data_IF_114129423155
#
_entry.id   IF_114129423155
#
_cell.length_a   1.000
_cell.length_b   1.000
_cell.length_c   1.000
_cell.angle_alpha   90.00
_cell.angle_beta   90.00
_cell.angle_gamma   90.00
#
_symmetry.space_group_name_H-M   'P 1'
#
loop_
_entity.id
_entity.type
_entity.pdbx_description
1 polymer ?
#
# COMPACT_ATOMS: atom_id res chain seq x y z
N UNK A 1 25.51 5.33 -15.98
CA UNK A 1 25.72 3.97 -14.43
C UNK A 1 24.70 3.87 -14.59
N UNK A 2 24.41 2.17 -14.40
CA UNK A 2 23.33 1.57 -13.75
C UNK A 2 23.41 1.57 -12.45
N UNK A 3 21.95 1.49 -12.21
CA UNK A 3 21.76 1.21 -10.60
C UNK A 3 21.53 -0.22 -10.58
N UNK A 4 22.08 -0.60 -9.50
CA UNK A 4 21.05 -1.97 -9.70
C UNK A 4 19.87 -1.83 -8.59
N UNK A 5 19.17 -3.29 -9.31
CA UNK A 5 17.52 -3.49 -9.20
C UNK A 5 17.30 -3.89 -7.67
N UNK A 6 16.77 -2.92 -7.25
CA UNK A 6 16.11 -3.16 -5.61
C UNK A 6 15.15 -4.43 -6.00
N UNK A 7 14.62 -5.28 -4.80
CA UNK A 7 13.40 -6.00 -5.21
C UNK A 7 12.30 -5.47 -3.93
N UNK A 8 10.98 -5.35 -4.08
CA UNK A 8 10.24 -4.95 -2.95
C UNK A 8 9.25 -5.84 -3.10
N UNK A 9 9.04 -6.29 -1.46
CA UNK A 9 8.11 -7.24 -1.74
C UNK A 9 6.51 -7.22 -1.51
N UNK A 10 5.38 -7.89 -1.75
CA UNK A 10 4.14 -7.74 -0.83
C UNK A 10 3.34 -8.88 -0.46
N UNK A 11 2.77 -8.99 0.55
CA UNK A 11 2.28 -9.49 1.22
C UNK A 11 0.95 -9.51 1.31
N UNK A 12 -0.04 -10.13 0.45
CA UNK A 12 -1.53 -9.88 0.53
C UNK A 12 -2.48 -10.98 1.34
N UNK A 13 -3.35 -10.31 2.17
CA UNK A 13 -4.03 -11.40 2.65
C UNK A 13 -5.95 -10.95 2.26
N UNK A 14 -5.98 -12.08 2.31
CA UNK A 14 -7.64 -11.77 1.89
C UNK A 14 -8.67 -12.69 3.06
N UNK A 15 -9.65 -12.21 3.48
CA UNK A 15 -9.94 -12.47 5.00
C UNK A 15 -11.80 -12.50 4.02
N UNK A 16 -12.77 -13.59 3.75
CA UNK A 16 -14.07 -13.17 4.02
C UNK A 16 -14.58 -13.79 4.86
N UNK A 17 -15.50 -12.47 5.73
CA UNK A 17 -16.43 -12.50 6.71
C UNK A 17 -17.73 -12.94 6.52
N UNK A 18 -18.76 -13.29 7.15
CA UNK A 18 -20.55 -13.29 6.59
C UNK A 18 -20.98 -11.99 5.86
N UNK A 19 -20.30 -11.14 6.46
CA UNK A 19 -20.65 -10.18 5.89
C UNK A 19 -20.06 -9.10 5.33
N UNK A 20 -18.36 -9.03 5.16
CA UNK A 20 -17.77 -8.33 4.44
C UNK A 20 -16.81 -9.36 4.17
N UNK A 21 -16.16 -8.39 2.85
CA UNK A 21 -14.64 -8.99 2.64
C UNK A 21 -13.77 -7.90 2.97
N UNK A 22 -12.24 -8.35 3.60
CA UNK A 22 -11.59 -6.93 4.32
C UNK A 22 -9.99 -8.17 3.36
N UNK A 23 -9.24 -7.15 3.03
CA UNK A 23 -7.96 -7.26 2.45
C UNK A 23 -7.09 -6.72 3.14
N UNK A 24 -6.01 -6.75 3.04
CA UNK A 24 -4.45 -5.85 3.28
C UNK A 24 -3.35 -6.41 2.70
N UNK A 25 -2.82 -5.59 1.96
CA UNK A 25 -1.61 -5.39 1.55
C UNK A 25 -0.18 -4.76 2.21
N UNK A 26 0.08 -5.59 2.54
CA UNK A 26 1.89 -4.95 3.00
C UNK A 26 2.98 -4.98 2.33
N UNK A 27 3.92 -3.63 1.89
CA UNK A 27 4.78 -3.57 1.24
C UNK A 27 5.99 -3.48 2.23
N UNK A 28 6.45 -4.70 1.12
CA UNK A 28 8.11 -4.57 2.43
C UNK A 28 9.32 -3.57 1.37
N UNK A 29 9.89 -2.47 1.97
CA UNK A 29 10.91 -2.14 1.09
C UNK A 29 12.74 -2.69 1.11
N UNK A 30 13.46 -2.29 0.50
CA UNK A 30 14.31 -3.03 0.54
C UNK A 30 14.99 -2.40 1.73
N UNK A 31 14.87 -1.44 2.09
CA UNK A 31 15.94 -0.77 3.43
C UNK A 31 14.87 -1.31 4.89
N UNK A 32 13.72 -2.27 5.02
CA UNK A 32 13.47 -2.85 5.88
C UNK A 32 11.78 -1.89 6.36
N UNK A 33 11.99 -1.09 5.75
CA UNK A 33 10.46 -0.58 6.12
C UNK A 33 9.43 -1.10 5.54
N UNK A 34 8.09 -0.64 6.16
CA UNK A 34 6.56 -1.23 5.51
C UNK A 34 5.94 -0.70 5.61
N UNK A 35 4.80 -0.31 4.51
CA UNK A 35 4.18 0.55 3.92
C UNK A 35 2.43 -0.74 4.17
N UNK A 36 1.66 -0.34 4.64
CA UNK A 36 0.30 -1.27 4.56
C UNK A 36 -0.80 -0.44 3.90
N UNK A 37 -1.99 -1.32 3.31
CA UNK A 37 -2.89 -0.77 2.76
C UNK A 37 -4.05 -1.69 3.40
N UNK A 38 -5.33 -1.08 3.41
CA UNK A 38 -6.53 -1.57 4.03
C UNK A 38 -7.67 -1.77 3.24
N UNK A 39 -8.57 -2.67 2.64
CA UNK A 39 -10.14 -2.21 1.92
C UNK A 39 -10.74 -3.43 2.37
N UNK A 40 -11.81 -2.60 2.31
CA UNK A 40 -12.66 -3.57 2.86
C UNK A 40 -13.99 -3.62 1.28
N UNK A 41 -14.74 -4.62 1.46
CA UNK A 41 -16.14 -4.89 0.57
C UNK A 41 -17.29 -5.25 0.99
N UNK A 42 -18.80 -4.75 0.83
CA UNK A 42 -19.08 -5.43 1.39
C UNK A 42 -19.73 -6.57 0.73
N UNK A 43 -21.09 -7.44 1.66
CA UNK A 43 -20.99 -8.82 0.80
C UNK A 43 -21.69 -8.56 -0.43
N UNK A 44 -21.03 -9.51 -1.49
CA UNK A 44 -21.37 -9.72 -2.86
C UNK A 44 -21.71 -10.48 -3.34
N UNK A 45 -22.61 -11.07 -4.42
CA UNK A 45 -23.29 -12.24 -4.85
C UNK A 45 -22.07 -13.22 -4.87
N UNK A 46 -20.92 -12.82 -5.53
CA UNK A 46 -19.43 -14.00 -5.28
C UNK A 46 -18.34 -13.18 -4.80
N UNK A 47 -17.88 -13.92 -4.25
CA UNK A 47 -16.53 -13.96 -3.18
C UNK A 47 -15.67 -13.58 -4.42
N UNK A 48 -15.36 -13.64 -5.35
CA UNK A 48 -14.30 -13.48 -6.15
C UNK A 48 -14.42 -11.60 -6.38
N UNK A 49 -15.79 -11.19 -6.77
CA UNK A 49 -15.90 -9.50 -6.96
C UNK A 49 -14.92 -9.01 -5.45
N UNK A 50 -15.98 -9.75 -4.12
CA UNK A 50 -15.91 -8.67 -3.01
C UNK A 50 -14.45 -9.20 -2.83
N UNK A 51 -13.74 -10.01 -2.95
CA UNK A 51 -12.28 -9.80 -2.90
C UNK A 51 -11.58 -8.90 -4.12
N UNK A 52 -11.83 -8.17 -5.49
CA UNK A 52 -11.57 -7.56 -6.04
C UNK A 52 -11.52 -6.56 -5.46
N UNK A 53 -12.80 -6.18 -5.40
CA UNK A 53 -13.18 -4.76 -4.43
C UNK A 53 -12.38 -4.29 -3.18
N UNK A 54 -12.14 -5.31 -2.20
CA UNK A 54 -11.62 -4.83 -1.26
C UNK A 54 -10.17 -5.25 -1.34
N UNK A 55 -9.36 -5.78 -2.54
CA UNK A 55 -8.30 -5.47 -2.52
C UNK A 55 -7.54 -4.26 -3.68
N UNK A 56 -8.69 -3.89 -4.17
CA UNK A 56 -8.37 -3.04 -5.08
C UNK A 56 -8.45 -1.72 -4.21
N UNK A 57 -8.96 -1.59 -3.27
CA UNK A 57 -9.29 -0.60 -1.86
C UNK A 57 -8.39 -0.47 -1.11
N UNK A 58 -7.64 -1.77 -0.59
CA UNK A 58 -6.09 -1.85 -0.04
C UNK A 58 -5.15 -1.05 -0.75
N UNK A 59 -4.74 -1.45 -2.23
CA UNK A 59 -3.88 -0.95 -2.91
C UNK A 59 -3.76 0.77 -2.96
N UNK A 60 -5.19 1.14 -3.46
CA UNK A 60 -5.38 2.59 -3.19
C UNK A 60 -4.77 3.37 -1.85
N UNK A 61 -5.23 2.53 -0.74
CA UNK A 61 -4.66 3.11 0.41
C UNK A 61 -3.11 3.40 0.74
N UNK A 62 -2.56 1.90 -0.05
CA UNK A 62 -1.31 1.54 0.49
C UNK A 62 -0.27 3.05 -1.22
N UNK A 63 -1.29 2.86 -1.81
CA UNK A 63 -0.96 4.27 -2.54
C UNK A 63 -1.03 5.94 -2.25
N UNK A 64 -1.81 5.78 -1.95
CA UNK A 64 -1.55 6.51 -0.58
C UNK A 64 -0.73 7.26 0.25
N UNK A 65 -0.41 6.08 0.95
CA UNK A 65 0.72 5.91 2.30
C UNK A 65 1.80 6.78 1.21
N UNK A 66 2.26 5.31 0.23
CA UNK A 66 3.52 5.42 -0.51
C UNK A 66 3.63 7.25 -1.44
N UNK A 67 2.57 7.36 -1.48
CA UNK A 67 2.83 9.19 -2.12
C UNK A 67 2.95 10.33 -0.90
N UNK A 68 2.08 9.94 0.43
CA UNK A 68 2.12 10.71 1.35
C UNK A 68 4.05 10.39 2.05
N UNK A 69 4.65 9.73 1.97
CA UNK A 69 5.79 9.42 2.41
C UNK A 69 6.78 10.67 1.21
N UNK A 70 6.31 10.10 0.36
CA UNK A 70 7.48 10.94 -0.55
C UNK A 70 7.28 11.99 -0.61
N UNK A 71 6.50 12.77 -0.49
CA UNK A 71 6.13 13.90 -0.20
C UNK A 71 6.46 14.51 0.98
N UNK A 72 6.42 14.13 1.68
CA UNK A 72 7.02 14.12 3.07
C UNK A 72 8.25 14.14 3.17
N UNK A 73 8.88 13.58 2.38
CA UNK A 73 10.81 13.25 2.15
C UNK A 73 10.73 14.42 1.34
N UNK A 74 10.49 14.54 0.23
CA UNK A 74 10.51 15.96 -0.53
C UNK A 74 10.52 17.34 -0.20
N UNK A 75 9.45 17.38 1.01
CA UNK A 75 9.59 18.21 2.23
C UNK A 75 10.62 18.87 2.52
N UNK A 76 11.38 17.89 3.47
CA UNK A 76 12.21 17.99 4.39
C UNK A 76 13.41 18.21 3.49
N UNK A 77 13.65 17.27 2.79
CA UNK A 77 14.65 17.57 1.27
C UNK A 77 14.64 19.42 1.27
N UNK A 78 13.72 19.76 0.70
CA UNK A 78 13.96 21.39 0.42
C UNK A 78 13.84 22.41 1.68
N UNK A 79 13.01 21.44 2.82
CA UNK A 79 13.50 22.38 4.09
C UNK A 79 15.21 22.54 4.93
N UNK A 80 15.63 21.11 4.15
CA UNK A 80 17.28 20.87 4.36
C UNK A 80 17.74 22.16 3.60
N UNK A 81 17.49 22.22 2.60
CA UNK A 81 18.14 23.32 0.95
C UNK A 81 18.08 24.28 1.17
N UNK A 82 16.43 24.91 2.41
CA UNK A 82 16.81 26.36 2.40
C UNK A 82 17.34 26.96 3.70
N UNK A 83 17.70 25.91 4.22
CA UNK A 83 18.35 26.07 5.72
C UNK A 83 19.89 26.07 5.53
N UNK A 84 20.38 26.04 5.27
CA UNK A 84 21.88 26.94 4.53
C UNK A 84 21.86 27.85 4.13
#
# INVERSE_FOLDING_TARGET
>A
MDQPATTWSFDVTVEHGPNRTRAQIVLHTPEGHEFSGVGLAHRAAHVRIAGYLALGRAMSDLTEELVEAATTELEAEAGRAWST
#
